data_IF_375535445665
#
_entry.id   IF_375535445665
#
_cell.length_a   1.000
_cell.length_b   1.000
_cell.length_c   1.000
_cell.angle_alpha   90.00
_cell.angle_beta   90.00
_cell.angle_gamma   90.00
#
_symmetry.space_group_name_H-M   'P 1'
#
loop_
_entity.id
_entity.type
_entity.pdbx_description
1 polymer ?
#
# COMPACT_ATOMS: atom_id res chain seq x y z
N UNK A 1 -5.05 13.87 -3.64
CA UNK A 1 -6.16 14.02 -3.82
C UNK A 1 -7.13 13.14 -4.01
N UNK A 2 -8.04 13.66 -2.96
CA UNK A 2 -9.12 11.84 -2.60
C UNK A 2 -9.83 11.94 -1.38
N UNK A 3 -8.79 12.44 -0.33
CA UNK A 3 -8.97 11.93 1.11
C UNK A 3 -10.38 12.17 1.91
N UNK A 4 -10.37 13.95 1.78
CA UNK A 4 -12.02 14.32 1.61
C UNK A 4 -13.12 13.28 1.30
N UNK A 5 -12.71 13.21 0.35
CA UNK A 5 -14.40 12.45 -0.16
C UNK A 5 -14.51 10.95 0.25
N UNK A 6 -13.32 10.65 0.22
CA UNK A 6 -13.18 9.20 0.91
C UNK A 6 -13.81 9.12 2.41
N UNK A 7 -13.38 9.91 2.94
CA UNK A 7 -13.22 9.93 4.48
C UNK A 7 -15.32 10.41 4.38
N UNK A 8 -15.86 11.47 3.99
CA UNK A 8 -17.10 11.73 3.62
C UNK A 8 -18.17 10.51 3.45
N UNK A 9 -17.54 9.89 2.12
CA UNK A 9 -18.46 8.58 1.99
C UNK A 9 -18.42 7.36 2.79
N UNK A 10 -17.10 7.22 3.78
CA UNK A 10 -17.18 6.14 4.68
C UNK A 10 -18.32 6.36 5.67
N UNK A 11 -18.61 7.77 6.35
CA UNK A 11 -19.34 8.26 7.17
C UNK A 11 -20.89 8.26 6.75
N UNK A 12 -21.16 9.03 5.88
CA UNK A 12 -22.56 9.10 5.66
C UNK A 12 -22.61 9.23 4.26
N UNK A 13 -21.99 8.83 3.17
CA UNK A 13 -22.27 8.22 1.83
C UNK A 13 -23.72 7.21 1.42
N UNK A 14 -24.16 7.65 0.50
CA UNK A 14 -25.09 6.94 -0.19
C UNK A 14 -24.23 5.36 -0.46
N UNK A 15 -25.91 4.59 -0.44
CA UNK A 15 -25.75 2.40 -0.47
C UNK A 15 -25.10 2.93 -2.21
N UNK A 16 -24.31 2.28 -2.67
CA UNK A 16 -23.96 1.92 -3.90
C UNK A 16 -23.83 0.50 -4.25
N UNK A 17 -24.84 -0.01 -4.97
CA UNK A 17 -24.59 -1.25 -5.47
C UNK A 17 -23.76 -1.39 -6.60
N UNK A 18 -22.92 -2.81 -6.76
CA UNK A 18 -21.84 -3.10 -7.90
C UNK A 18 -20.66 -2.32 -7.26
N UNK A 19 -20.25 -1.81 -6.22
CA UNK A 19 -19.14 -0.88 -5.94
C UNK A 19 -17.56 -2.19 -5.91
N UNK A 20 -16.60 -1.73 -6.46
CA UNK A 20 -15.61 -2.60 -6.67
C UNK A 20 -14.61 -1.62 -6.92
N UNK A 21 -13.19 -2.24 -6.14
CA UNK A 21 -11.47 -1.26 -6.14
C UNK A 21 -11.29 -1.78 -7.59
N UNK A 22 -11.07 -2.19 -8.57
CA UNK A 22 -10.48 -2.88 -9.58
C UNK A 22 -10.72 -4.61 -9.76
N UNK A 23 -12.19 -4.88 -9.34
CA UNK A 23 -12.66 -6.02 -9.25
C UNK A 23 -12.43 -6.54 -7.50
N UNK A 24 -11.41 -5.68 -7.35
CA UNK A 24 -11.46 -6.59 -5.55
C UNK A 24 -12.55 -5.78 -4.86
N UNK A 25 -12.99 -6.08 -3.85
CA UNK A 25 -14.11 -5.71 -2.96
C UNK A 25 -15.43 -5.70 -3.09
N UNK A 26 -15.50 -6.51 -4.14
CA UNK A 26 -17.31 -6.24 -5.17
C UNK A 26 -18.07 -6.43 -4.21
N UNK A 27 -19.09 -5.61 -3.82
CA UNK A 27 -20.38 -5.52 -3.27
C UNK A 27 -21.36 -4.54 -2.84
N UNK A 28 -22.39 -4.12 -2.28
CA UNK A 28 -23.03 -3.16 -2.46
C UNK A 28 -21.98 -1.74 -1.11
N UNK A 29 -20.92 -0.83 -0.93
CA UNK A 29 -20.74 -0.01 -0.27
C UNK A 29 -21.97 0.73 0.55
N UNK A 30 -21.40 0.60 1.52
CA UNK A 30 -22.30 1.00 2.87
C UNK A 30 -21.61 1.86 3.64
N UNK A 31 -21.95 2.42 4.49
CA UNK A 31 -22.02 3.83 5.35
C UNK A 31 -21.89 3.50 6.87
N UNK A 32 -21.99 4.38 7.44
CA UNK A 32 -21.84 4.50 8.87
C UNK A 32 -23.19 4.92 9.40
N UNK A 33 -23.46 6.08 8.81
CA UNK A 33 -25.08 6.79 9.11
C UNK A 33 -25.29 7.18 7.20
N UNK A 34 -26.27 6.12 6.77
CA UNK A 34 -26.86 6.79 5.65
C UNK A 34 -27.68 7.97 5.41
N UNK A 35 -28.36 8.01 6.80
CA UNK A 35 -29.77 8.85 6.84
C UNK A 35 -29.01 10.54 7.13
N UNK A 36 -27.79 10.88 7.59
CA UNK A 36 -27.02 11.99 7.87
C UNK A 36 -26.92 12.93 6.93
N UNK A 37 -27.05 14.05 6.86
CA UNK A 37 -26.88 14.69 5.99
C UNK A 37 -25.00 15.48 6.10
N UNK A 38 -24.53 16.02 5.02
CA UNK A 38 -23.31 16.34 5.19
C UNK A 38 -23.14 17.56 4.77
N UNK A 39 -22.04 18.05 5.55
CA UNK A 39 -21.74 19.58 5.30
C UNK A 39 -19.98 19.64 5.15
N UNK A 40 -19.62 20.08 4.39
CA UNK A 40 -18.39 19.81 4.01
C UNK A 40 -17.39 20.87 3.88
N UNK A 41 -16.51 21.19 4.84
CA UNK A 41 -15.50 22.59 4.83
C UNK A 41 -14.48 22.07 4.22
N UNK A 42 -14.00 22.95 3.31
CA UNK A 42 -12.34 22.30 2.81
C UNK A 42 -11.54 23.42 3.60
N UNK A 43 -10.83 22.44 4.35
CA UNK A 43 -9.62 23.15 5.00
C UNK A 43 -8.18 22.95 4.52
N UNK A 44 -7.57 22.43 3.44
CA UNK A 44 -6.86 21.95 3.31
C UNK A 44 -6.68 21.71 1.70
N UNK A 45 -5.75 22.52 1.42
CA UNK A 45 -5.08 22.87 0.05
C UNK A 45 -3.67 21.94 -0.53
N UNK A 46 -3.14 21.99 -1.50
CA UNK A 46 -2.15 20.77 -2.26
C UNK A 46 -0.91 21.95 -1.74
N UNK A 47 -0.91 22.97 -1.11
CA UNK A 47 0.34 23.99 -1.06
C UNK A 47 0.41 24.17 0.70
N UNK A 48 -0.37 23.73 1.39
CA UNK A 48 -0.51 24.52 2.82
C UNK A 48 -0.81 23.31 3.67
N UNK A 49 0.25 22.63 4.59
CA UNK A 49 -0.21 21.39 5.01
C UNK A 49 1.03 21.71 6.61
N UNK A 50 0.48 22.48 7.05
CA UNK A 50 1.51 22.69 8.72
C UNK A 50 -0.26 22.49 9.46
N UNK A 51 -0.46 21.72 10.27
CA UNK A 51 -1.28 21.25 11.30
C UNK A 51 -3.31 21.03 10.31
N UNK A 52 -2.97 19.63 10.18
CA UNK A 52 -4.16 19.23 9.41
C UNK A 52 -5.12 18.53 10.54
N UNK A 53 -5.92 19.56 10.62
CA UNK A 53 -7.78 19.41 11.56
C UNK A 53 -8.47 18.43 10.68
N UNK A 54 -7.80 16.95 11.47
CA UNK A 54 -8.61 15.68 11.80
C UNK A 54 -7.96 14.77 12.23
N UNK A 55 -9.10 14.71 13.19
CA UNK A 55 -9.19 13.82 14.85
C UNK A 55 -9.14 12.33 14.59
N UNK A 56 -7.61 12.06 13.70
CA UNK A 56 -7.23 10.45 13.62
C UNK A 56 -6.01 10.59 14.50
N UNK A 57 -5.28 9.66 14.90
CA UNK A 57 -4.35 9.29 15.73
C UNK A 57 -3.32 9.22 14.20
N UNK A 58 -2.09 9.76 14.32
CA UNK A 58 -1.36 9.61 13.26
C UNK A 58 -1.10 8.30 12.96
N UNK A 59 -0.65 7.79 11.65
CA UNK A 59 0.20 6.70 11.46
C UNK A 59 1.61 6.81 11.96
N UNK A 60 1.95 7.09 12.50
CA UNK A 60 3.06 6.55 13.25
C UNK A 60 2.95 5.60 14.24
N UNK A 61 4.04 4.40 14.21
CA UNK A 61 4.49 3.25 14.44
C UNK A 61 3.75 3.19 16.01
N UNK A 62 4.01 1.98 16.32
CA UNK A 62 3.17 1.41 17.87
C UNK A 62 3.94 2.47 18.92
N UNK A 63 4.73 3.02 19.21
CA UNK A 63 5.17 3.70 20.18
C UNK A 63 3.66 4.52 21.07
N UNK A 64 4.41 4.01 22.32
CA UNK A 64 3.78 5.41 23.07
C UNK A 64 3.81 6.67 22.99
N UNK A 65 2.47 7.37 23.05
CA UNK A 65 2.53 9.18 23.01
C UNK A 65 2.54 9.71 21.79
N UNK A 66 2.39 8.67 21.35
CA UNK A 66 1.86 9.39 19.16
C UNK A 66 1.13 10.28 18.47
N UNK A 67 0.04 10.21 19.74
CA UNK A 67 -1.59 10.76 19.77
C UNK A 67 -1.49 12.38 19.81
N UNK A 68 -1.89 13.15 18.38
CA UNK A 68 -1.77 14.40 18.54
C UNK A 68 -3.36 15.12 18.97
N UNK A 69 -4.48 14.37 18.99
CA UNK A 69 -5.73 14.82 19.35
C UNK A 69 -6.96 14.89 20.43
N UNK A 70 -5.30 14.32 21.62
CA UNK A 70 -5.48 13.84 23.09
C UNK A 70 -6.45 15.02 23.79
N UNK A 71 -7.31 15.50 23.18
CA UNK A 71 -7.98 16.98 24.50
C UNK A 71 -9.20 15.98 24.84
N UNK A 72 -9.48 16.24 26.06
CA UNK A 72 -10.41 15.61 26.47
C UNK A 72 -12.22 15.74 25.79
N UNK A 73 -12.22 17.08 25.17
CA UNK A 73 -13.66 17.27 24.56
C UNK A 73 -13.40 16.53 22.74
N UNK A 74 -12.20 15.43 22.74
CA UNK A 74 -12.71 15.35 21.20
C UNK A 74 -12.25 13.82 21.15
N UNK A 75 -13.22 12.86 20.65
CA UNK A 75 -13.17 11.70 20.62
C UNK A 75 -11.61 11.22 19.66
N UNK A 76 -10.75 10.50 20.07
CA UNK A 76 -9.68 10.47 19.42
C UNK A 76 -10.12 8.80 18.79
N UNK A 77 -9.88 8.52 17.62
CA UNK A 77 -10.23 7.31 17.11
C UNK A 77 -8.75 6.40 16.71
N UNK A 78 -8.74 5.34 17.13
CA UNK A 78 -7.57 4.36 16.30
C UNK A 78 -7.82 3.62 14.78
N UNK A 79 -7.03 3.09 14.32
CA UNK A 79 -7.01 2.56 12.96
C UNK A 79 -7.28 1.26 13.58
N UNK A 80 -7.63 0.03 12.74
CA UNK A 80 -7.61 -1.60 13.71
C UNK A 80 -8.15 -2.47 11.79
N UNK A 81 -7.73 -3.07 11.75
CA UNK A 81 -7.32 -4.00 10.70
C UNK A 81 -9.30 -4.83 10.30
N UNK A 82 -9.73 -4.91 9.61
CA UNK A 82 -10.78 -6.40 8.98
C UNK A 82 -10.32 -6.84 8.57
N UNK A 83 -11.29 -8.25 8.33
CA UNK A 83 -10.89 -9.32 8.18
C UNK A 83 -10.84 -9.89 6.78
N UNK A 84 -10.57 -8.91 5.92
CA UNK A 84 -10.49 -8.84 4.49
C UNK A 84 -9.62 -8.59 3.92
N UNK A 85 -8.51 -9.47 3.73
CA UNK A 85 -7.39 -9.48 2.36
C UNK A 85 -7.17 -9.09 0.92
N UNK A 86 -6.74 -9.04 0.60
CA UNK A 86 -6.65 -8.44 -0.99
C UNK A 86 -5.66 -9.53 -0.91
N UNK A 87 -5.87 -10.44 -1.28
CA UNK A 87 -4.63 -11.96 -1.99
C UNK A 87 -4.05 -11.40 -3.43
N UNK A 88 -3.03 -11.83 -3.46
CA UNK A 88 -2.31 -12.12 -4.24
C UNK A 88 -1.09 -13.25 -4.65
N UNK A 89 -1.83 -14.07 -5.72
CA UNK A 89 -0.66 -15.61 -5.57
C UNK A 89 0.26 -15.62 -6.62
N UNK A 90 1.16 -16.48 -6.02
CA UNK A 90 2.51 -16.24 -6.76
C UNK A 90 2.85 -17.46 -6.96
N UNK A 91 3.06 -18.28 -7.82
CA UNK A 91 3.32 -19.83 -8.06
C UNK A 91 5.17 -19.66 -8.11
N UNK A 92 6.38 -20.21 -7.30
CA UNK A 92 7.52 -20.32 -7.86
C UNK A 92 8.23 -21.73 -7.94
N UNK A 93 9.63 -21.63 -8.50
CA UNK A 93 10.04 -23.16 -8.94
C UNK A 93 9.34 -24.10 -9.91
N UNK A 94 8.44 -23.76 -10.76
CA UNK A 94 8.11 -24.49 -11.57
C UNK A 94 6.82 -25.57 -11.10
N UNK A 95 6.12 -24.69 -10.25
CA UNK A 95 4.92 -25.20 -9.02
C UNK A 95 5.05 -25.81 -8.44
N UNK A 96 5.87 -26.18 -7.46
CA UNK A 96 6.98 -26.20 -6.15
C UNK A 96 6.43 -26.06 -5.42
N UNK A 97 6.10 -24.42 -5.50
CA UNK A 97 5.59 -23.40 -3.97
C UNK A 97 4.80 -22.35 -4.37
N UNK A 98 3.73 -22.25 -3.75
CA UNK A 98 2.61 -21.44 -3.63
C UNK A 98 2.84 -20.74 -2.61
N UNK A 99 2.35 -18.83 -2.82
CA UNK A 99 2.66 -18.40 -1.99
C UNK A 99 1.51 -17.22 -1.54
N UNK A 100 1.18 -17.24 -0.77
CA UNK A 100 -0.65 -16.11 -0.78
C UNK A 100 0.20 -14.93 -0.34
N UNK A 101 0.48 -13.66 -1.13
CA UNK A 101 1.08 -12.70 -0.35
C UNK A 101 -0.78 -11.47 -0.64
N UNK A 102 -0.21 -10.18 -0.30
CA UNK A 102 -1.15 -9.43 -0.41
C UNK A 102 -1.00 -7.95 -1.27
N UNK A 103 -1.64 -7.98 -2.74
CA UNK A 103 -1.66 -6.80 -3.44
C UNK A 103 -3.04 -6.07 -3.87
N UNK A 104 -3.02 -4.55 -3.88
CA UNK A 104 -4.06 -4.22 -4.66
C UNK A 104 -3.34 -3.54 -6.28
N UNK A 105 -2.78 -4.31 -7.13
CA UNK A 105 -2.50 -4.03 -8.12
C UNK A 105 -3.55 -3.87 -9.19
N UNK A 106 -4.29 -2.99 -9.82
CA UNK A 106 -5.04 -2.81 -10.73
C UNK A 106 -5.83 -3.38 -11.85
N UNK A 107 -4.88 -4.25 -11.77
CA UNK A 107 -5.27 -5.37 -13.21
C UNK A 107 -4.91 -6.30 -12.39
N UNK A 108 -6.14 -7.49 -13.29
CA UNK A 108 -5.77 -8.90 -13.14
C UNK A 108 -4.69 -10.03 -14.30
N UNK A 109 -3.56 -9.81 -13.81
CA UNK A 109 -2.49 -10.27 -14.67
C UNK A 109 -2.16 -11.75 -14.44
N UNK A 110 -2.06 -11.93 -15.87
CA UNK A 110 -1.65 -13.56 -15.91
C UNK A 110 -0.19 -13.25 -16.10
N UNK A 111 0.63 -13.38 -15.30
CA UNK A 111 2.18 -13.67 -15.63
C UNK A 111 2.55 -15.10 -15.05
N UNK A 112 3.68 -15.62 -16.02
CA UNK A 112 3.71 -16.73 -16.41
C UNK A 112 4.98 -17.54 -16.64
N UNK A 113 6.15 -17.61 -15.94
CA UNK A 113 7.50 -18.13 -16.42
C UNK A 113 8.41 -16.98 -16.45
N UNK A 114 7.99 -16.12 -15.45
CA UNK A 114 8.99 -14.50 -15.77
C UNK A 114 10.00 -14.66 -14.69
N UNK A 115 11.34 -14.33 -15.41
CA UNK A 115 12.32 -14.61 -13.94
C UNK A 115 12.17 -13.55 -13.01
N UNK A 116 12.87 -13.91 -12.09
CA UNK A 116 12.53 -13.12 -10.63
C UNK A 116 14.65 -12.99 -10.53
N UNK A 117 14.53 -11.73 -9.56
CA UNK A 117 15.89 -11.40 -9.62
C UNK A 117 15.78 -11.25 -7.48
N UNK A 118 16.65 -11.50 -7.43
CA UNK A 118 16.83 -10.97 -5.92
C UNK A 118 18.25 -11.04 -5.67
N UNK A 119 18.76 -10.06 -4.37
CA UNK A 119 19.98 -9.44 -4.48
C UNK A 119 20.92 -10.24 -3.55
N UNK A 120 20.81 -11.61 -3.60
CA UNK A 120 21.77 -11.89 -2.40
C UNK A 120 22.91 -12.44 -2.77
N UNK A 121 23.45 -12.42 -4.11
CA UNK A 121 24.47 -12.74 -4.81
C UNK A 121 25.74 -11.60 -4.66
N UNK A 122 25.72 -10.20 -4.10
CA UNK A 122 26.81 -9.44 -3.93
C UNK A 122 27.10 -9.35 -2.59
N UNK A 123 26.47 -9.89 -1.88
CA UNK A 123 27.19 -9.13 -0.35
C UNK A 123 26.57 -8.15 0.24
N UNK A 124 25.59 -7.72 -0.44
CA UNK A 124 25.30 -5.91 -0.54
C UNK A 124 23.81 -5.66 -0.02
N UNK A 125 23.38 -5.76 1.18
CA UNK A 125 22.34 -5.57 2.09
C UNK A 125 21.70 -4.57 1.33
N UNK A 126 21.82 -3.27 0.53
CA UNK A 126 21.63 -2.29 0.07
C UNK A 126 20.54 -3.11 -1.41
N UNK A 127 21.10 -3.67 -1.69
CA UNK A 127 20.45 -4.54 -3.32
C UNK A 127 19.64 -5.33 -2.55
N UNK A 128 19.65 -6.46 -1.97
CA UNK A 128 18.74 -7.27 -0.74
C UNK A 128 16.96 -6.67 -0.97
N UNK A 129 17.46 -5.40 -0.09
CA UNK A 129 16.32 -4.54 0.61
C UNK A 129 15.37 -3.91 -0.85
N UNK A 130 16.34 -3.88 -1.71
CA UNK A 130 15.94 -2.77 -2.47
C UNK A 130 16.00 -1.31 -2.68
N UNK A 131 17.19 -0.82 -2.13
CA UNK A 131 17.06 0.84 -1.55
C UNK A 131 17.59 1.34 -2.73
N UNK A 132 17.43 2.82 -2.47
CA UNK A 132 17.09 3.72 -3.91
C UNK A 132 18.36 3.64 -4.73
N UNK A 133 18.38 3.61 -6.08
CA UNK A 133 19.22 3.84 -6.82
C UNK A 133 20.73 2.54 -6.63
N UNK A 134 20.55 1.63 -6.37
CA UNK A 134 20.94 0.24 -5.62
C UNK A 134 20.79 -1.02 -6.88
N UNK A 135 19.99 -0.81 -7.72
CA UNK A 135 19.51 -1.87 -8.19
C UNK A 135 19.92 -1.36 -9.83
N UNK A 136 20.64 -2.20 -10.69
CA UNK A 136 21.01 -1.71 -11.57
C UNK A 136 20.29 -2.12 -12.88
N UNK A 137 19.56 -1.20 -13.52
CA UNK A 137 18.93 -1.43 -14.90
C UNK A 137 19.22 -2.54 -15.69
N UNK A 138 20.35 -2.86 -16.41
CA UNK A 138 20.63 -3.83 -17.25
C UNK A 138 20.38 -5.48 -16.36
N UNK A 139 20.12 -5.61 -14.83
CA UNK A 139 20.61 -6.62 -14.28
C UNK A 139 19.06 -6.87 -13.93
N UNK A 140 17.75 -6.08 -14.05
CA UNK A 140 16.56 -6.11 -13.23
C UNK A 140 15.52 -5.81 -14.69
N UNK A 141 15.92 -5.30 -15.57
CA UNK A 141 15.23 -4.93 -16.91
C UNK A 141 14.11 -6.53 -16.85
N UNK A 142 12.83 -6.70 -17.98
CA UNK A 142 12.21 -7.80 -17.92
C UNK A 142 12.19 -8.67 -16.49
N UNK A 143 12.66 -8.41 -15.40
CA UNK A 143 12.63 -9.52 -14.35
C UNK A 143 11.32 -8.96 -13.18
N UNK A 144 10.83 -9.99 -12.63
CA UNK A 144 10.23 -9.28 -10.99
C UNK A 144 11.20 -9.31 -10.02
N UNK A 145 10.82 -7.77 -9.27
CA UNK A 145 12.04 -8.48 -8.21
C UNK A 145 11.73 -8.61 -6.80
N UNK A 146 12.99 -9.21 -6.20
CA UNK A 146 12.26 -9.40 -4.90
C UNK A 146 13.25 -9.09 -4.24
N UNK A 147 12.57 -8.15 -2.95
CA UNK A 147 12.75 -7.75 -2.14
C UNK A 147 13.04 -7.82 -0.51
N UNK A 148 13.94 -7.89 0.42
CA UNK A 148 13.53 -8.61 1.90
C UNK A 148 12.82 -7.27 2.46
N UNK A 149 12.60 -7.50 3.52
CA UNK A 149 11.90 -6.43 4.43
C UNK A 149 13.02 -5.80 5.52
N UNK A 150 12.99 -4.72 5.97
CA UNK A 150 13.99 -3.86 6.70
C UNK A 150 13.32 -2.83 7.27
N UNK A 151 13.55 -2.51 8.59
CA UNK A 151 12.45 -1.99 9.39
C UNK A 151 12.93 -0.53 9.00
N UNK A 152 14.05 0.06 8.15
CA UNK A 152 14.38 1.42 8.12
C UNK A 152 13.61 1.54 7.07
N UNK A 153 12.63 0.71 5.81
CA UNK A 153 12.37 1.15 4.60
C UNK A 153 10.72 0.73 4.53
N UNK A 154 9.95 1.40 4.54
CA UNK A 154 8.68 1.04 4.38
C UNK A 154 8.70 0.03 3.29
N UNK A 155 7.43 -0.19 2.81
CA UNK A 155 7.15 -1.50 1.42
C UNK A 155 6.49 0.00 0.47
N UNK A 156 6.26 1.02 0.95
CA UNK A 156 5.37 2.35 -0.12
C UNK A 156 6.94 2.74 -0.11
N UNK A 157 7.81 3.10 0.65
CA UNK A 157 8.74 3.89 -0.15
C UNK A 157 10.09 2.86 -1.10
N UNK A 158 9.85 2.03 -0.58
CA UNK A 158 10.14 0.49 -1.96
C UNK A 158 9.83 0.65 -3.19
N UNK A 159 8.54 0.98 -3.11
CA UNK A 159 7.44 0.78 -4.35
C UNK A 159 7.68 2.39 -5.00
N UNK A 160 7.55 3.70 -4.15
CA UNK A 160 7.25 4.91 -4.65
C UNK A 160 9.35 5.30 -5.26
N UNK A 161 9.59 5.01 -4.18
CA UNK A 161 11.13 5.35 -4.44
C UNK A 161 12.08 4.57 -5.92
N UNK A 162 11.67 3.68 -6.33
CA UNK A 162 12.27 2.79 -7.52
C UNK A 162 11.39 3.25 -9.22
N UNK A 163 10.31 3.86 -8.57
CA UNK A 163 9.60 4.59 -9.80
C UNK A 163 9.39 5.93 -10.35
N UNK A 164 10.15 6.55 -9.89
CA UNK A 164 10.23 8.28 -10.66
C UNK A 164 11.79 8.66 -10.36
N UNK A 165 12.20 9.23 -11.50
CA UNK A 165 11.77 9.47 -13.12
C UNK A 165 13.15 10.04 -13.92
N UNK A 166 13.66 8.84 -14.71
CA UNK A 166 14.31 8.72 -16.13
C UNK A 166 14.44 7.87 -17.37
N UNK A 167 13.18 6.76 -16.47
CA UNK A 167 12.74 5.52 -18.34
C UNK A 167 11.02 5.61 -17.52
N UNK A 168 10.73 5.93 -18.75
CA UNK A 168 9.40 5.75 -19.49
C UNK A 168 10.01 3.40 -19.49
N UNK A 169 10.64 3.25 -19.71
CA UNK A 169 10.78 1.43 -19.94
C UNK A 169 10.63 1.42 -18.75
N UNK A 170 10.47 1.33 -17.25
CA UNK A 170 10.37 1.00 -15.93
C UNK A 170 9.12 0.55 -15.74
N UNK A 171 8.09 0.93 -16.21
CA UNK A 171 6.36 0.50 -16.08
C UNK A 171 6.36 -0.74 -16.20
N UNK A 172 7.98 -1.79 -16.43
CA UNK A 172 7.71 -3.15 -16.45
C UNK A 172 8.04 -3.42 -15.26
N UNK A 173 8.35 -2.83 -14.56
CA UNK A 173 9.31 -3.61 -12.75
C UNK A 173 7.98 -3.36 -11.91
N UNK A 174 7.61 -4.91 -11.99
CA UNK A 174 6.64 -4.99 -10.47
C UNK A 174 7.09 -5.19 -9.62
N UNK A 175 6.84 -4.56 -8.79
CA UNK A 175 7.94 -5.09 -7.52
C UNK A 175 6.71 -5.52 -6.53
N UNK A 176 7.46 -6.80 -5.84
CA UNK A 176 6.11 -7.76 -5.15
C UNK A 176 6.49 -7.38 -3.39
N UNK A 177 5.73 -6.83 -3.34
CA UNK A 177 5.91 -6.59 -1.29
C UNK A 177 5.96 -7.72 -0.69
N UNK A 178 6.98 -7.79 0.84
CA UNK A 178 7.07 -8.58 2.04
C UNK A 178 6.00 -9.90 1.53
N UNK A 179 6.59 -10.97 1.83
CA UNK A 179 5.72 -11.96 2.34
C UNK A 179 6.83 -12.59 3.31
N UNK A 180 5.59 -12.60 4.63
CA UNK A 180 5.47 -13.33 5.54
C UNK A 180 5.61 -14.92 6.02
N UNK A 181 6.54 -14.86 5.56
CA UNK A 181 6.70 -16.69 5.55
C UNK A 181 7.38 -17.13 6.28
N UNK A 182 7.71 -18.76 6.99
CA UNK A 182 8.77 -18.78 8.03
C UNK A 182 10.12 -19.02 6.92
N UNK A 183 11.35 -17.89 7.95
CA UNK A 183 12.48 -18.47 7.47
C UNK A 183 12.83 -19.99 7.31
N UNK A 184 12.98 -20.15 5.90
CA UNK A 184 13.67 -21.18 5.68
C UNK A 184 15.27 -21.09 6.19
#
# INVERSE_FOLDING_TARGET
MGHGTQTSSTAAGSRVPYADYFGYAKGIANVIAPKAQLAMYKVLFFRNSYDAAAGSARYEAPDANKIHNGVPWITTVGAGTVDCDFAAQVILGDGVLTVIGKSVYPENLLVSKVPIYYGHGHGNRSKEICDCNTLDPEEVAGKYIFCDFNDGLSVFQQLLECTEPELLELSSVQMMGSFSGPRL
#
